data_IF_973260699948
#
_entry.id   IF_973260699948
#
_cell.length_a   1.000
_cell.length_b   1.000
_cell.length_c   1.000
_cell.angle_alpha   90.00
_cell.angle_beta   90.00
_cell.angle_gamma   90.00
#
_symmetry.space_group_name_H-M   'P 1'
#
loop_
_entity.id
_entity.type
_entity.pdbx_description
1 polymer ?
#
# COMPACT_ATOMS: atom_id res chain seq x y z
N UNK A 1 0.69 -1.20 -31.33
CA UNK A 1 1.61 -0.61 -29.96
C UNK A 1 0.82 -0.74 -28.62
N UNK A 2 1.69 -1.80 -27.91
CA UNK A 2 1.66 -2.23 -25.97
C UNK A 2 1.92 -1.00 -25.64
N UNK A 3 1.58 -0.51 -25.45
CA UNK A 3 1.99 0.89 -24.13
C UNK A 3 1.00 0.96 -23.00
N UNK A 4 1.70 -0.25 -22.09
CA UNK A 4 1.81 -0.07 -20.71
C UNK A 4 0.59 0.83 -19.76
N UNK A 5 -0.18 -0.12 -19.27
CA UNK A 5 -1.31 0.06 -18.15
C UNK A 5 -0.63 1.27 -17.21
N UNK A 6 -1.41 2.34 -17.32
CA UNK A 6 -1.49 3.62 -16.76
C UNK A 6 -1.30 2.81 -15.06
N UNK A 7 -0.28 2.08 -14.54
CA UNK A 7 -0.24 2.35 -12.88
C UNK A 7 0.44 3.86 -12.35
N UNK A 8 -0.91 4.53 -12.33
CA UNK A 8 -0.97 5.72 -11.28
C UNK A 8 0.66 5.79 -10.80
N UNK A 9 1.66 6.75 -11.34
CA UNK A 9 2.54 6.48 -11.00
C UNK A 9 3.01 7.63 -9.95
N UNK A 10 3.13 7.21 -8.65
CA UNK A 10 3.16 8.41 -7.96
C UNK A 10 4.72 8.98 -7.80
N UNK A 11 4.98 9.92 -7.81
CA UNK A 11 6.44 9.79 -7.89
C UNK A 11 7.13 10.00 -6.46
N UNK A 12 8.20 10.30 -6.33
CA UNK A 12 8.77 9.25 -5.26
C UNK A 12 8.88 10.55 -4.12
N UNK A 13 8.43 11.95 -4.62
CA UNK A 13 8.47 13.34 -3.79
C UNK A 13 6.66 12.78 -3.19
N UNK A 14 5.94 12.24 -3.77
CA UNK A 14 4.52 11.98 -3.02
C UNK A 14 4.42 10.95 -1.86
N UNK A 15 5.05 9.52 -2.55
CA UNK A 15 5.54 8.33 -2.07
C UNK A 15 5.92 9.18 -0.50
N UNK A 16 7.00 9.84 -0.82
CA UNK A 16 7.68 10.33 0.80
C UNK A 16 6.68 11.05 1.93
N UNK A 17 6.20 11.77 1.40
CA UNK A 17 5.42 12.61 1.43
C UNK A 17 4.28 11.85 2.50
N UNK A 18 3.44 10.95 1.38
CA UNK A 18 2.35 10.22 2.14
C UNK A 18 2.70 9.28 3.87
N UNK A 19 4.30 8.69 3.25
CA UNK A 19 4.40 8.01 4.24
C UNK A 19 4.97 8.44 5.32
N UNK A 20 5.70 10.15 5.32
CA UNK A 20 5.60 11.07 6.51
C UNK A 20 3.80 11.62 7.12
N UNK A 21 3.25 11.74 6.47
CA UNK A 21 1.77 11.67 6.52
C UNK A 21 1.24 10.62 7.46
N UNK A 22 1.28 9.62 6.81
CA UNK A 22 1.43 8.15 7.52
C UNK A 22 1.78 8.09 9.06
N UNK A 23 3.04 8.31 8.98
CA UNK A 23 4.18 8.32 10.08
C UNK A 23 4.14 9.07 11.24
N UNK A 24 3.81 10.40 10.93
CA UNK A 24 3.83 11.42 11.67
C UNK A 24 2.66 12.16 12.29
N UNK A 25 1.74 11.85 10.67
CA UNK A 25 0.03 12.42 11.17
C UNK A 25 -1.05 11.30 11.48
N UNK A 26 -0.55 9.87 11.29
CA UNK A 26 -1.77 8.85 11.13
C UNK A 26 -2.87 9.39 9.88
N UNK A 27 -2.29 9.72 9.28
CA UNK A 27 -3.49 10.21 8.02
C UNK A 27 -4.07 9.03 8.06
N UNK A 28 -5.19 9.19 8.04
CA UNK A 28 -6.07 7.76 7.00
C UNK A 28 -6.51 7.84 5.74
N UNK A 29 -6.30 9.08 5.22
CA UNK A 29 -6.08 9.97 3.38
C UNK A 29 -4.87 9.06 2.90
N UNK A 30 -3.78 9.74 3.39
CA UNK A 30 -2.75 9.11 3.15
C UNK A 30 -2.42 7.95 3.40
N UNK A 31 -3.28 6.96 4.62
CA UNK A 31 -2.88 5.93 4.21
C UNK A 31 -3.88 4.80 3.57
N UNK A 32 -5.10 5.28 3.25
CA UNK A 32 -6.25 5.01 2.02
C UNK A 32 -5.66 4.90 0.43
N UNK A 33 -4.53 6.36 0.82
CA UNK A 33 -3.88 6.47 -0.66
C UNK A 33 -2.91 5.30 -1.07
N UNK A 34 -2.40 5.18 -0.25
CA UNK A 34 -1.34 4.18 -0.19
C UNK A 34 -1.68 2.45 -0.57
N UNK A 35 -2.80 2.45 0.40
CA UNK A 35 -3.15 1.38 0.20
C UNK A 35 -3.55 0.87 -1.17
N UNK A 36 -4.39 2.00 -2.14
CA UNK A 36 -5.05 1.98 -3.36
C UNK A 36 -4.06 1.84 -4.41
N UNK A 37 -2.68 2.27 -3.94
CA UNK A 37 -1.67 2.19 -4.93
C UNK A 37 -0.86 0.97 -4.82
N UNK A 38 -0.45 0.58 -3.99
CA UNK A 38 -0.61 -1.03 -3.50
C UNK A 38 -1.87 -1.82 -4.13
N UNK A 39 -3.20 -1.30 -4.24
CA UNK A 39 -4.04 -2.42 -4.16
C UNK A 39 -3.75 -3.56 -5.42
N UNK A 40 -3.17 -3.00 -6.72
CA UNK A 40 -3.06 -4.38 -8.14
C UNK A 40 -1.95 -4.90 -7.62
N UNK A 41 -0.88 -4.49 -6.86
CA UNK A 41 0.53 -5.88 -6.25
C UNK A 41 0.05 -6.36 -5.16
N UNK A 42 -1.36 -5.96 -4.36
CA UNK A 42 -1.82 -6.70 -3.69
C UNK A 42 -2.63 -8.01 -4.02
N UNK A 43 -3.36 -7.42 -4.60
CA UNK A 43 -4.56 -8.55 -6.24
C UNK A 43 -3.71 -9.54 -6.07
N UNK A 44 -2.08 -9.12 -6.94
CA UNK A 44 -1.07 -9.82 -7.60
C UNK A 44 -0.54 -10.85 -6.80
N UNK A 45 -0.48 -10.01 -5.63
CA UNK A 45 -0.01 -11.17 -3.87
C UNK A 45 -1.04 -11.99 -3.84
N UNK A 46 -1.93 -11.78 -3.51
CA UNK A 46 -3.17 -12.90 -3.13
C UNK A 46 -3.04 -13.67 -3.58
N UNK A 47 -3.11 -13.73 -5.36
CA UNK A 47 -2.77 -15.35 -5.80
C UNK A 47 -2.16 -16.22 -5.71
N UNK A 48 -0.90 -15.84 -4.83
CA UNK A 48 0.25 -16.62 -4.52
C UNK A 48 -0.18 -17.26 -2.63
N UNK A 49 -1.21 -16.57 -2.10
CA UNK A 49 -1.03 -16.78 -0.63
C UNK A 49 -2.06 -17.66 -0.96
N UNK A 50 -1.85 -19.06 -0.11
CA UNK A 50 -2.77 -20.27 0.31
C UNK A 50 -4.08 -19.85 1.15
N UNK A 51 -4.92 -18.69 1.24
CA UNK A 51 -5.85 -18.02 2.00
C UNK A 51 -7.05 -17.95 1.00
N UNK A 52 -7.80 -17.46 1.29
CA UNK A 52 -9.04 -16.59 0.47
C UNK A 52 -8.62 -15.24 0.32
N UNK A 53 -9.45 -14.96 -1.05
CA UNK A 53 -8.89 -13.60 -1.81
C UNK A 53 -9.40 -12.34 -0.86
N UNK A 54 -10.57 -12.69 -0.08
CA UNK A 54 -10.07 -11.49 1.31
C UNK A 54 -9.60 -11.52 2.55
N UNK A 55 -9.40 -12.87 2.97
CA UNK A 55 -8.32 -12.73 4.01
C UNK A 55 -6.97 -12.13 3.69
N UNK A 56 -6.39 -12.79 2.23
CA UNK A 56 -5.37 -12.37 1.84
C UNK A 56 -4.88 -11.04 1.68
N UNK A 57 -6.19 -10.50 0.97
CA UNK A 57 -6.00 -8.65 0.76
C UNK A 57 -6.18 -8.08 2.25
N UNK A 58 -6.65 -8.55 3.31
CA UNK A 58 -6.89 -8.19 4.55
C UNK A 58 -5.61 -8.19 5.26
N UNK A 59 -4.73 -9.26 4.97
CA UNK A 59 -3.92 -9.30 5.74
C UNK A 59 -2.59 -8.30 5.22
N UNK A 60 -2.32 -8.48 3.84
CA UNK A 60 -1.47 -7.68 2.77
C UNK A 60 -1.91 -5.83 3.19
N UNK A 61 -2.85 -5.56 3.66
CA UNK A 61 -3.56 -4.24 3.83
C UNK A 61 -2.92 -3.83 5.38
N UNK A 62 -2.93 -4.94 6.30
CA UNK A 62 -2.59 -4.75 7.74
C UNK A 62 -1.20 -4.68 8.01
N UNK A 63 -0.45 -5.72 7.04
CA UNK A 63 1.27 -5.98 7.12
C UNK A 63 1.55 -4.52 6.62
N UNK A 64 1.36 -4.24 5.24
CA UNK A 64 1.23 -2.87 4.70
C UNK A 64 1.43 -1.57 5.82
N UNK A 65 0.27 -1.68 6.28
CA UNK A 65 0.12 -0.32 6.97
C UNK A 65 0.70 -0.64 8.30
N UNK A 66 1.21 -1.85 9.06
CA UNK A 66 2.29 -2.39 9.97
C UNK A 66 3.22 -2.00 9.55
N UNK A 67 3.76 -2.10 8.25
CA UNK A 67 4.97 -1.58 8.32
C UNK A 67 5.05 0.12 7.67
N UNK A 68 4.41 0.29 7.27
CA UNK A 68 4.51 2.04 7.68
C UNK A 68 4.78 2.66 8.97
N UNK A 69 3.26 2.17 9.55
CA UNK A 69 3.58 2.66 10.85
C UNK A 69 4.59 2.40 12.10
N UNK A 70 5.24 1.06 12.06
CA UNK A 70 6.05 0.72 12.83
C UNK A 70 7.75 1.05 12.71
N UNK A 71 7.58 1.39 11.63
CA UNK A 71 8.56 2.58 11.57
C UNK A 71 8.87 3.61 12.66
N UNK A 72 7.86 4.19 13.54
CA UNK A 72 7.85 4.51 14.22
C UNK A 72 8.19 4.42 16.07
N UNK A 73 8.31 2.90 16.18
CA UNK A 73 8.74 1.90 17.28
C UNK A 73 10.21 2.33 18.13
N UNK A 74 10.98 3.00 17.03
CA UNK A 74 12.44 2.56 17.80
C UNK A 74 13.09 4.11 17.97
#
# INVERSE_FOLDING_TARGET
>A
METEKLAVSISEDQFVNLLDLVQHHQDQSAMLELLDYYEEDMKHLSKYLRMPYEDAMQTLRIELLELVTAGLAE
#
